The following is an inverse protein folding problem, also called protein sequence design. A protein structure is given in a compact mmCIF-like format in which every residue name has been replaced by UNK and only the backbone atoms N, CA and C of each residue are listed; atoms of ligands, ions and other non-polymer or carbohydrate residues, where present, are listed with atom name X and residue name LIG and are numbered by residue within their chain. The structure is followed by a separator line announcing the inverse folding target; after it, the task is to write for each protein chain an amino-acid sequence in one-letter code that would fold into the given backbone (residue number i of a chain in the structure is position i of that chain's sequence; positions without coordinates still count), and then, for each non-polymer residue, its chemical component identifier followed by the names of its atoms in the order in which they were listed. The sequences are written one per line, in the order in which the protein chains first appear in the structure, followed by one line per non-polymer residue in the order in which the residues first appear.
data_IF_662215658541
#
_entry.id   IF_662215658541
#
_cell.length_a   1.000
_cell.length_b   1.000
_cell.length_c   1.000
_cell.angle_alpha   90.00
_cell.angle_beta   90.00
_cell.angle_gamma   90.00
#
_symmetry.space_group_name_H-M   'P 1'
#
loop_
_entity.id
_entity.type
_entity.pdbx_description
1 polymer ?
#
# COMPACT_ATOMS: atom_id res chain seq x y z
N UNK A 1 -17.82 -15.27 33.52
CA UNK A 1 -17.23 -15.11 32.29
C UNK A 1 -16.55 -14.19 31.70
N UNK A 2 -14.98 -14.74 31.18
CA UNK A 2 -13.82 -14.20 30.77
C UNK A 2 -13.67 -13.43 29.55
N UNK A 3 -13.78 -12.10 29.51
CA UNK A 3 -12.87 -11.69 28.16
C UNK A 3 -11.95 -12.04 27.44
N UNK A 4 -12.17 -13.16 26.29
CA UNK A 4 -10.64 -13.04 25.25
C UNK A 4 -10.59 -11.68 24.92
N UNK A 5 -9.60 -11.33 25.92
CA UNK A 5 -8.95 -9.85 25.33
C UNK A 5 -7.65 -10.62 23.75
N UNK A 6 -7.91 -10.45 22.89
CA UNK A 6 -7.49 -11.00 21.37
C UNK A 6 -6.20 -10.30 21.35
N UNK A 7 -5.31 -9.99 21.94
CA UNK A 7 -4.11 -8.87 21.53
C UNK A 7 -3.77 -9.60 20.23
N UNK A 8 -4.23 -8.42 19.20
CA UNK A 8 -3.39 -8.16 18.13
C UNK A 8 -2.22 -7.65 18.06
N UNK A 9 -1.52 -8.47 18.33
CA UNK A 9 0.14 -8.54 17.87
C UNK A 9 0.27 -7.42 17.19
N UNK A 10 0.38 -5.62 17.27
CA UNK A 10 0.62 -4.78 16.11
C UNK A 10 1.96 -5.51 15.52
N UNK A 11 2.12 -5.76 14.63
CA UNK A 11 3.07 -5.82 13.53
C UNK A 11 3.72 -4.12 13.13
N UNK A 12 4.88 -3.87 13.90
CA UNK A 12 5.72 -3.05 13.69
C UNK A 12 6.71 -3.78 12.73
N UNK A 13 6.48 -2.95 11.75
CA UNK A 13 7.81 -3.24 10.69
C UNK A 13 8.29 -1.71 9.94
N UNK A 14 9.37 -1.52 10.39
CA UNK A 14 10.14 -0.37 10.45
C UNK A 14 10.02 -0.28 8.83
N UNK A 15 9.47 0.64 8.54
CA UNK A 15 9.05 1.20 6.73
C UNK A 15 9.94 2.78 6.69
N UNK A 16 11.05 2.25 6.03
CA UNK A 16 11.72 2.60 5.38
C UNK A 16 13.16 3.42 6.26
N UNK A 17 14.34 4.22 5.10
CA UNK A 17 15.09 4.61 5.69
C UNK A 17 15.21 5.93 5.62
N UNK A 18 15.90 7.25 6.48
CA UNK A 18 15.02 8.24 6.35
C UNK A 18 15.98 8.99 5.01
N UNK A 19 17.10 8.38 4.49
CA UNK A 19 17.04 9.21 2.82
C UNK A 19 16.32 8.75 1.82
N UNK A 20 15.63 8.26 2.52
CA UNK A 20 14.10 8.09 1.25
C UNK A 20 13.47 8.96 0.59
N UNK A 21 13.04 9.62 -0.67
CA UNK A 21 12.45 11.22 -1.16
C UNK A 21 10.94 10.33 -0.38
N UNK A 22 10.80 11.20 -0.11
CA UNK A 22 9.02 11.64 0.44
C UNK A 22 8.66 12.69 0.01
N UNK A 23 7.15 12.37 0.21
CA UNK A 23 6.30 13.62 -0.51
C UNK A 23 4.82 13.83 0.42
N UNK A 24 4.82 14.72 0.81
CA UNK A 24 4.07 15.62 2.21
C UNK A 24 2.83 15.74 1.06
N UNK A 25 1.19 15.43 1.84
CA UNK A 25 0.47 15.31 2.10
C UNK A 25 -0.19 16.56 2.83
N UNK A 26 -1.26 17.70 2.84
CA UNK A 26 -1.57 18.13 3.89
C UNK A 26 -3.51 18.51 4.06
N UNK A 27 -4.10 17.50 4.34
CA UNK A 27 -5.71 17.20 4.06
C UNK A 27 -6.25 17.83 5.42
N UNK A 28 -6.44 19.33 5.23
CA UNK A 28 -7.25 20.04 6.75
C UNK A 28 -6.24 19.88 7.73
N UNK A 29 -6.42 19.15 8.88
CA UNK A 29 -5.08 19.59 9.99
C UNK A 29 -4.53 17.98 10.22
N UNK A 30 -4.45 17.57 9.22
CA UNK A 30 -3.96 15.63 9.07
C UNK A 30 -2.57 16.15 7.83
N UNK A 31 -1.27 15.77 8.55
CA UNK A 31 -0.57 15.65 7.60
C UNK A 31 0.13 14.27 7.16
N UNK A 32 -0.05 13.90 5.62
CA UNK A 32 0.29 12.61 5.13
C UNK A 32 1.88 13.07 4.74
N UNK A 33 2.34 11.97 5.48
CA UNK A 33 4.17 11.65 4.64
C UNK A 33 4.36 10.56 4.39
N UNK A 34 4.68 10.36 2.83
CA UNK A 34 5.02 9.22 1.99
C UNK A 34 6.17 8.98 1.63
N UNK A 35 6.70 7.71 2.64
CA UNK A 35 8.13 7.35 1.99
C UNK A 35 8.13 6.36 1.37
N UNK A 36 8.33 6.48 -0.10
CA UNK A 36 8.18 5.78 -1.26
C UNK A 36 8.92 6.07 -2.50
N UNK A 37 9.76 5.12 -2.95
CA UNK A 37 10.33 5.38 -4.10
C UNK A 37 9.09 5.77 -5.57
N UNK A 38 8.07 5.09 -5.16
CA UNK A 38 6.94 5.20 -6.07
C UNK A 38 6.73 6.94 -6.48
N UNK A 39 6.86 7.40 -5.19
CA UNK A 39 6.11 8.92 -5.17
C UNK A 39 6.86 9.83 -6.07
N UNK A 40 8.42 9.55 -5.98
CA UNK A 40 8.86 10.17 -7.24
C UNK A 40 8.90 10.17 -8.62
N UNK A 41 8.45 8.80 -9.10
CA UNK A 41 8.56 7.85 -10.44
C UNK A 41 7.29 8.77 -11.35
N UNK A 42 7.29 8.52 -12.04
CA UNK A 42 6.50 9.38 -13.21
C UNK A 42 5.74 8.30 -13.46
N UNK A 43 4.57 8.98 -14.11
CA UNK A 43 3.79 8.00 -14.79
C UNK A 43 4.12 6.54 -15.69
N UNK A 44 5.23 6.44 -16.50
CA UNK A 44 5.47 5.63 -17.37
C UNK A 44 6.45 4.58 -15.90
N UNK A 45 7.14 5.08 -15.32
CA UNK A 45 8.36 4.28 -14.54
C UNK A 45 7.05 3.56 -13.37
N UNK A 46 6.10 4.09 -12.62
CA UNK A 46 5.74 3.40 -12.07
C UNK A 46 4.72 2.57 -12.61
N UNK A 47 4.35 2.49 -13.87
CA UNK A 47 3.72 2.01 -14.62
C UNK A 47 5.01 0.47 -14.92
N UNK A 48 5.54 0.59 -15.03
CA UNK A 48 6.93 -0.45 -15.74
C UNK A 48 7.42 -1.44 -14.26
N UNK A 49 7.55 -0.20 -13.08
CA UNK A 49 7.42 -1.20 -11.89
C UNK A 49 6.07 -2.04 -11.35
N UNK A 50 4.68 -1.74 -11.54
CA UNK A 50 4.01 -2.27 -11.43
C UNK A 50 3.57 -3.59 -12.23
N UNK A 51 4.06 -3.35 -13.26
CA UNK A 51 3.91 -4.55 -14.17
C UNK A 51 5.22 -5.81 -13.87
N UNK A 52 6.40 -5.15 -13.60
CA UNK A 52 7.29 -5.64 -13.36
C UNK A 52 6.97 -6.80 -11.50
N UNK A 53 6.64 -6.16 -10.91
CA UNK A 53 5.91 -6.29 -9.74
C UNK A 53 5.15 -7.46 -10.10
N UNK A 54 4.25 -7.01 -10.53
CA UNK A 54 3.38 -8.18 -10.90
C UNK A 54 3.54 -9.37 -11.76
N UNK A 55 4.52 -9.80 -12.68
CA UNK A 55 5.23 -10.71 -12.71
C UNK A 55 5.91 -11.25 -11.49
N UNK A 56 6.68 -10.46 -10.63
CA UNK A 56 7.62 -11.56 -9.61
C UNK A 56 6.33 -11.93 -8.53
N UNK A 57 5.03 -11.79 -9.03
CA UNK A 57 4.17 -12.45 -8.11
C UNK A 57 3.84 -11.78 -6.15
N UNK A 58 3.93 -10.28 -6.98
CA UNK A 58 3.61 -10.13 -5.25
C UNK A 58 2.60 -9.37 -5.19
N UNK A 59 2.37 -10.51 -3.70
CA UNK A 59 1.54 -10.77 -3.32
C UNK A 59 0.07 -9.78 -2.81
N UNK A 60 0.82 -8.16 -2.30
CA UNK A 60 -0.22 -7.45 -2.06
C UNK A 60 -0.78 -6.96 -3.38
N UNK A 61 -0.10 -6.63 -4.76
CA UNK A 61 -0.47 -6.07 -6.15
C UNK A 61 -1.89 -6.98 -6.15
N UNK A 62 -1.08 -8.44 -5.91
CA UNK A 62 -2.50 -9.49 -6.67
C UNK A 62 -3.73 -9.30 -6.00
N UNK A 63 -3.72 -9.04 -4.32
CA UNK A 63 -4.72 -9.15 -3.40
C UNK A 63 -5.89 -7.56 -4.03
N UNK A 64 -4.92 -6.33 -4.34
CA UNK A 64 -4.81 -5.21 -4.73
C UNK A 64 -6.17 -5.54 -5.94
N UNK A 65 -5.68 -6.24 -7.32
CA UNK A 65 -6.42 -6.22 -8.23
C UNK A 65 -7.46 -7.32 -8.04
N UNK A 66 -7.62 -8.42 -7.19
CA UNK A 66 -8.52 -9.23 -7.23
C UNK A 66 -9.79 -8.18 -6.75
N UNK A 67 -9.50 -7.60 -5.59
CA UNK A 67 -10.00 -6.79 -4.88
C UNK A 67 -11.04 -5.52 -5.97
N UNK A 68 -10.24 -4.84 -6.69
CA UNK A 68 -10.20 -4.21 -7.43
C UNK A 68 -12.02 -4.91 -9.30
N UNK A 69 -10.95 -6.34 -9.54
CA UNK A 69 -12.16 -6.83 -9.78
C UNK A 69 -13.38 -7.17 -9.26
N UNK A 70 -13.08 -7.69 -8.27
CA UNK A 70 -14.55 -7.49 -7.50
C UNK A 70 -15.70 -6.47 -7.53
N UNK A 71 -14.86 -5.78 -7.22
CA UNK A 71 -15.66 -4.52 -7.46
C UNK A 71 -16.31 -3.94 -8.43
N UNK A 72 -15.86 -4.66 -9.76
CA UNK A 72 -16.45 -4.66 -11.04
C UNK A 72 -17.58 -5.43 -12.13
N UNK A 73 -17.33 -6.71 -10.63
CA UNK A 73 -18.42 -7.70 -11.04
C UNK A 73 -19.74 -7.35 -10.79
N UNK A 74 -21.13 -7.34 -11.70
CA UNK A 74 -22.05 -7.00 -11.20
C UNK A 74 -22.40 -7.90 -9.78
N UNK A 75 -23.41 -7.68 -9.28
CA UNK A 75 -23.59 -8.04 -7.96
C UNK A 75 -24.80 -8.65 -8.96
N UNK A 76 -24.82 -10.14 -9.51
CA UNK A 76 -25.92 -11.25 -9.49
C UNK A 76 -26.81 -12.02 -8.40
#
# INVERSE_FOLDING_TARGET
MSAISVVRKHTYDSRGHADMTSKTHIIGNTTVIIHSPLVSMTSLERKLWFEEEMKKGNPALERISQAVLNCYKPNN
#
